data_IF_844572132809
#
_entry.id   IF_844572132809
#
_cell.length_a   1.000
_cell.length_b   1.000
_cell.length_c   1.000
_cell.angle_alpha   90.00
_cell.angle_beta   90.00
_cell.angle_gamma   90.00
#
_symmetry.space_group_name_H-M   'P 1'
#
loop_
_entity.id
_entity.type
_entity.pdbx_description
1 polymer ?
#
# COMPACT_ATOMS: atom_id res chain seq x y z
N UNK A 1 -42.57 -32.82 -68.04
CA UNK A 1 -41.71 -31.16 -68.19
C UNK A 1 -42.38 -31.17 -66.06
N UNK A 2 -41.30 -30.85 -65.40
CA UNK A 2 -41.38 -30.33 -64.50
C UNK A 2 -42.25 -30.84 -63.43
N UNK A 3 -42.65 -30.81 -62.06
CA UNK A 3 -40.96 -30.57 -61.37
C UNK A 3 -41.83 -31.35 -59.90
N UNK A 4 -40.17 -31.98 -59.39
CA UNK A 4 -40.44 -32.11 -57.86
C UNK A 4 -40.92 -31.26 -57.07
N UNK A 5 -41.23 -31.74 -55.78
CA UNK A 5 -40.21 -30.85 -55.02
C UNK A 5 -41.45 -31.29 -53.26
N UNK A 6 -41.49 -32.08 -52.71
CA UNK A 6 -41.98 -32.40 -51.52
C UNK A 6 -40.86 -31.23 -50.06
N UNK A 7 -41.79 -30.76 -49.59
CA UNK A 7 -41.50 -29.44 -48.72
C UNK A 7 -41.45 -30.49 -47.25
N UNK A 8 -40.84 -31.46 -46.92
CA UNK A 8 -40.57 -31.67 -45.09
C UNK A 8 -40.27 -30.41 -44.14
N UNK A 9 -41.23 -30.38 -43.51
CA UNK A 9 -40.71 -29.30 -42.17
C UNK A 9 -39.58 -29.34 -41.64
N UNK A 10 -38.37 -28.81 -41.71
CA UNK A 10 -37.35 -29.01 -41.02
C UNK A 10 -37.37 -27.90 -39.78
N UNK A 11 -37.71 -28.57 -38.24
CA UNK A 11 -37.76 -27.72 -37.20
C UNK A 11 -36.34 -27.51 -36.57
N UNK A 12 -35.95 -26.34 -36.65
CA UNK A 12 -34.19 -25.69 -36.53
C UNK A 12 -34.40 -26.06 -35.00
N UNK A 13 -33.56 -26.86 -34.37
CA UNK A 13 -33.55 -27.09 -32.65
C UNK A 13 -32.58 -26.00 -32.50
N UNK A 14 -32.58 -24.59 -31.98
CA UNK A 14 -31.03 -23.98 -31.52
C UNK A 14 -31.49 -24.50 -30.55
N UNK A 15 -30.11 -25.03 -30.14
CA UNK A 15 -29.58 -25.43 -28.94
C UNK A 15 -28.57 -23.90 -28.67
N UNK A 16 -29.07 -23.45 -27.51
CA UNK A 16 -28.68 -22.12 -26.87
C UNK A 16 -28.32 -23.13 -25.98
N UNK A 17 -26.55 -23.05 -26.36
CA UNK A 17 -25.49 -23.01 -25.56
C UNK A 17 -25.75 -22.27 -24.47
N UNK A 18 -25.53 -22.38 -23.29
CA UNK A 18 -26.06 -21.45 -22.36
C UNK A 18 -24.32 -20.33 -21.52
N UNK A 19 -24.40 -19.45 -22.51
CA UNK A 19 -23.49 -19.01 -21.40
C UNK A 19 -23.74 -18.49 -20.44
N UNK A 20 -22.96 -19.35 -19.39
CA UNK A 20 -23.25 -19.15 -18.48
C UNK A 20 -22.02 -17.45 -18.06
N UNK A 21 -22.73 -16.83 -17.62
CA UNK A 21 -21.89 -15.64 -17.52
C UNK A 21 -21.62 -15.67 -16.06
N UNK A 22 -20.40 -16.26 -15.64
CA UNK A 22 -20.10 -16.30 -14.47
C UNK A 22 -19.65 -15.07 -13.85
N UNK A 23 -20.60 -14.14 -13.07
CA UNK A 23 -20.38 -13.05 -12.45
C UNK A 23 -19.46 -13.82 -11.58
N UNK A 24 -18.08 -13.46 -11.91
CA UNK A 24 -16.74 -13.50 -10.98
C UNK A 24 -17.28 -12.36 -10.12
N UNK A 25 -17.59 -12.79 -8.72
CA UNK A 25 -17.57 -11.93 -7.60
C UNK A 25 -16.15 -11.11 -7.30
N UNK A 26 -15.92 -9.92 -7.47
CA UNK A 26 -14.64 -9.50 -6.53
C UNK A 26 -14.58 -9.52 -5.54
N UNK A 27 -13.60 -10.09 -5.29
CA UNK A 27 -13.77 -10.83 -4.32
C UNK A 27 -11.93 -9.56 -3.86
N UNK A 28 -12.62 -8.66 -2.71
CA UNK A 28 -11.37 -8.05 -2.58
C UNK A 28 -10.81 -8.61 -1.14
N UNK A 29 -9.67 -9.42 -1.68
CA UNK A 29 -8.77 -9.54 -0.19
C UNK A 29 -7.69 -8.55 -0.15
N UNK A 30 -7.57 -8.53 1.12
CA UNK A 30 -6.24 -7.39 1.75
C UNK A 30 -5.17 -8.66 1.31
N UNK A 31 -4.22 -7.27 0.55
CA UNK A 31 -3.21 -8.15 0.64
C UNK A 31 -2.27 -7.97 1.39
N UNK A 32 -1.39 -9.81 2.00
CA UNK A 32 -0.45 -9.82 3.38
C UNK A 32 0.40 -8.97 3.31
N UNK A 33 1.13 -7.87 4.31
CA UNK A 33 2.12 -6.96 4.75
C UNK A 33 3.18 -7.73 5.55
N UNK A 34 4.09 -7.77 5.02
CA UNK A 34 5.41 -8.26 6.34
C UNK A 34 5.95 -7.49 6.67
N UNK A 35 6.33 -6.75 8.00
CA UNK A 35 7.07 -6.19 8.69
C UNK A 35 7.79 -6.51 8.75
N UNK A 36 9.62 -6.08 8.32
CA UNK A 36 10.42 -6.54 9.00
C UNK A 36 10.88 -6.61 10.65
N UNK A 37 10.39 -5.47 10.82
CA UNK A 37 10.29 -4.53 12.20
C UNK A 37 8.82 -4.27 12.49
N UNK A 38 7.93 -4.32 13.72
CA UNK A 38 6.78 -3.66 13.88
C UNK A 38 7.55 -2.41 15.01
N UNK A 39 7.26 -1.22 14.44
CA UNK A 39 7.70 -0.14 15.06
C UNK A 39 6.40 0.24 16.69
N UNK A 40 5.07 0.11 16.11
CA UNK A 40 4.21 -0.15 17.30
C UNK A 40 2.62 0.64 16.77
N UNK A 41 1.38 0.61 16.88
CA UNK A 41 0.57 1.17 16.75
C UNK A 41 0.54 2.42 17.61
N UNK A 42 -0.01 3.31 15.68
CA UNK A 42 0.09 5.04 16.34
C UNK A 42 -1.70 5.00 17.38
N UNK A 43 -1.23 5.97 18.17
CA UNK A 43 -2.16 6.23 19.26
C UNK A 43 -3.54 7.02 18.77
N UNK A 44 -3.06 8.04 17.97
CA UNK A 44 -4.21 8.82 17.25
C UNK A 44 -5.12 7.74 15.68
N UNK A 45 -4.09 7.37 15.16
CA UNK A 45 -4.35 6.83 13.98
C UNK A 45 -4.68 5.30 14.24
N UNK A 46 -4.53 4.20 15.10
CA UNK A 46 -5.05 3.06 15.40
C UNK A 46 -4.24 2.38 14.38
N UNK A 47 -3.12 2.70 13.42
CA UNK A 47 -2.31 2.41 12.07
C UNK A 47 -1.38 1.51 12.85
N UNK A 48 -0.49 0.49 12.23
CA UNK A 48 0.03 -0.37 12.24
C UNK A 48 1.49 0.64 11.57
N UNK A 49 2.70 0.92 12.39
CA UNK A 49 3.96 1.15 11.71
C UNK A 49 5.23 0.29 12.05
N UNK A 50 5.93 0.24 10.67
CA UNK A 50 6.96 -0.95 10.43
C UNK A 50 8.28 0.18 10.73
N UNK A 51 9.19 -0.57 11.25
CA UNK A 51 10.41 0.11 11.03
C UNK A 51 11.21 -0.36 10.17
N UNK A 52 11.89 0.30 9.28
CA UNK A 52 12.09 0.24 7.89
C UNK A 52 13.92 0.59 8.23
N UNK A 53 14.67 -0.29 8.33
CA UNK A 53 16.45 0.49 8.29
C UNK A 53 16.73 0.58 7.16
N UNK A 54 17.54 1.83 7.13
CA UNK A 54 18.18 1.77 5.20
C UNK A 54 18.76 1.23 4.97
N UNK A 55 18.52 0.30 3.81
CA UNK A 55 19.28 -0.96 3.24
C UNK A 55 18.88 -0.82 1.88
N UNK A 56 19.81 -1.56 1.23
CA UNK A 56 19.77 -1.69 -0.53
C UNK A 56 19.35 -3.09 -0.63
N UNK A 57 18.93 -3.73 0.05
CA UNK A 57 18.17 -5.15 -0.59
C UNK A 57 16.49 -5.16 -0.48
N UNK A 58 16.19 -5.81 -1.39
CA UNK A 58 14.59 -5.82 -1.62
C UNK A 58 13.89 -6.07 0.07
N UNK A 59 14.67 -7.37 0.23
CA UNK A 59 14.58 -8.44 1.31
C UNK A 59 14.06 -7.81 2.74
N UNK A 60 15.42 -6.43 2.71
CA UNK A 60 15.26 -5.86 4.01
C UNK A 60 14.09 -4.86 4.41
N UNK A 61 12.93 -4.73 3.57
CA UNK A 61 11.87 -3.50 3.06
C UNK A 61 11.08 -4.29 3.90
N UNK A 62 9.50 -3.50 3.44
CA UNK A 62 8.24 -3.82 3.61
C UNK A 62 7.83 -5.05 2.47
N UNK A 63 7.53 -6.35 2.54
CA UNK A 63 6.78 -6.88 1.71
C UNK A 63 5.53 -6.99 1.74
N UNK A 64 4.70 -6.23 0.33
CA UNK A 64 4.06 -6.57 0.05
C UNK A 64 2.86 -7.90 -0.68
N UNK A 65 2.43 -9.14 0.15
CA UNK A 65 1.84 -10.16 -1.13
C UNK A 65 0.65 -9.91 -1.98
N UNK A 66 0.97 -9.65 -3.18
CA UNK A 66 -0.40 -9.65 -3.97
C UNK A 66 -0.83 -10.77 -4.65
N UNK A 67 -2.20 -10.79 -3.76
CA UNK A 67 -2.96 -12.03 -4.23
C UNK A 67 -3.36 -12.38 -6.09
N UNK A 68 -3.38 -14.02 -6.29
CA UNK A 68 -3.69 -14.01 -7.47
C UNK A 68 -4.85 -13.06 -7.64
N UNK A 69 -5.16 -12.29 -8.87
CA UNK A 69 -5.49 -11.89 -9.34
C UNK A 69 -5.88 -11.35 -10.78
N UNK A 70 -6.66 -11.20 -11.47
CA UNK A 70 -6.63 -10.76 -12.96
C UNK A 70 -6.88 -9.29 -12.95
N UNK A 71 -6.07 -8.56 -14.26
CA UNK A 71 -5.82 -6.90 -14.59
C UNK A 71 -4.33 -6.54 -13.38
N UNK A 72 -4.54 -5.24 -13.80
CA UNK A 72 -3.07 -4.42 -13.06
C UNK A 72 -3.31 -4.72 -11.62
N UNK A 73 -2.36 -4.81 -10.59
CA UNK A 73 -2.42 -4.14 -9.13
C UNK A 73 -1.70 -2.94 -9.03
N UNK A 74 -2.63 -2.36 -8.19
CA UNK A 74 -2.36 -1.31 -7.72
C UNK A 74 -1.95 -1.50 -5.99
N UNK A 75 -0.69 -0.69 -5.65
CA UNK A 75 -0.03 -0.59 -4.25
C UNK A 75 0.11 0.73 -4.18
N UNK A 76 -0.72 1.29 -2.87
CA UNK A 76 -0.38 2.66 -2.34
C UNK A 76 0.49 3.00 -0.63
N UNK A 77 1.03 3.57 -0.66
CA UNK A 77 1.61 3.39 0.75
C UNK A 77 2.22 5.22 1.04
N UNK A 78 1.90 5.42 2.20
CA UNK A 78 2.41 6.38 2.68
C UNK A 78 3.71 6.31 3.46
N UNK A 79 4.71 7.33 3.02
CA UNK A 79 5.95 6.94 3.60
C UNK A 79 6.23 8.29 4.77
N UNK A 80 6.58 8.01 6.00
CA UNK A 80 6.79 8.48 7.11
C UNK A 80 7.81 8.40 7.38
N UNK A 81 9.19 9.59 8.06
CA UNK A 81 9.80 10.33 8.54
C UNK A 81 9.69 9.72 10.09
N UNK A 82 10.90 8.86 10.72
CA UNK A 82 10.75 8.43 11.86
C UNK A 82 11.83 10.02 12.55
N UNK A 83 10.67 10.61 13.11
CA UNK A 83 12.04 11.98 13.85
C UNK A 83 11.78 11.57 15.45
N UNK A 84 13.07 11.76 15.80
CA UNK A 84 13.22 11.81 17.49
C UNK A 84 12.96 12.75 17.89
N UNK A 85 11.96 13.99 18.60
CA UNK A 85 12.46 14.89 19.09
C UNK A 85 12.36 15.58 20.39
N UNK A 86 12.85 16.59 21.17
CA UNK A 86 12.47 17.63 22.07
C UNK A 86 11.63 18.47 22.47
N UNK A 87 10.45 18.03 22.98
CA UNK A 87 9.27 19.42 22.88
C UNK A 87 9.76 20.73 23.68
N UNK A 88 10.69 20.50 24.28
CA UNK A 88 11.70 21.70 24.92
C UNK A 88 12.52 22.39 23.85
N UNK A 89 13.17 21.65 22.59
CA UNK A 89 14.08 22.41 21.64
C UNK A 89 12.68 22.95 20.42
N UNK A 90 11.67 22.02 20.55
CA UNK A 90 10.49 22.78 19.72
C UNK A 90 10.23 23.93 19.85
N UNK A 91 9.44 24.74 21.08
CA UNK A 91 9.09 25.17 22.23
C UNK A 91 10.23 26.59 21.64
N UNK A 92 11.60 26.16 21.92
CA UNK A 92 12.58 27.55 21.64
C UNK A 92 13.07 27.52 20.03
N UNK A 93 11.92 27.30 19.08
CA UNK A 93 12.14 27.36 18.21
C UNK A 93 13.48 26.57 17.79
N UNK A 94 14.43 25.41 17.84
CA UNK A 94 15.19 24.89 17.20
C UNK A 94 14.95 23.34 16.68
N UNK A 95 13.62 23.09 16.73
CA UNK A 95 13.15 21.74 16.70
C UNK A 95 13.50 21.20 14.98
N UNK A 96 13.36 22.53 14.24
CA UNK A 96 12.97 22.43 12.72
C UNK A 96 14.14 21.01 12.03
N UNK A 97 13.27 20.41 11.53
CA UNK A 97 14.08 19.11 10.89
C UNK A 97 14.00 18.91 9.27
N UNK A 98 14.94 19.03 8.69
CA UNK A 98 14.02 18.40 6.81
C UNK A 98 14.66 16.97 6.56
N UNK A 99 13.95 16.44 6.01
CA UNK A 99 14.44 14.94 5.59
C UNK A 99 14.27 14.72 4.20
N UNK A 100 15.14 14.38 3.53
CA UNK A 100 15.32 13.54 2.40
C UNK A 100 15.18 11.92 2.23
N UNK A 101 14.28 11.30 1.49
CA UNK A 101 13.79 9.96 1.67
C UNK A 101 14.23 9.41 0.21
N UNK A 102 15.14 8.61 0.17
CA UNK A 102 14.67 7.65 -1.15
C UNK A 102 14.45 6.41 -1.16
N UNK A 103 13.66 5.92 -1.89
CA UNK A 103 12.90 4.40 -1.37
C UNK A 103 12.95 3.88 -2.53
N UNK A 104 13.06 2.69 -3.18
CA UNK A 104 13.09 2.05 -4.46
C UNK A 104 11.26 0.56 -4.05
N UNK A 105 10.59 0.98 -5.27
CA UNK A 105 9.52 -0.05 -5.34
C UNK A 105 10.05 -0.92 -6.26
N UNK A 106 9.91 -2.34 -5.89
CA UNK A 106 10.58 -3.40 -6.92
C UNK A 106 9.72 -4.66 -6.28
N UNK A 107 9.17 -5.37 -7.70
CA UNK A 107 9.45 -7.01 -7.58
C UNK A 107 10.51 -7.83 -7.08
N UNK A 108 10.42 -9.06 -7.14
CA UNK A 108 11.62 -10.11 -7.11
C UNK A 108 12.29 -10.20 -8.25
N UNK A 109 11.94 -9.38 -9.48
CA UNK A 109 12.22 -9.23 -10.72
C UNK A 109 13.35 -8.01 -11.58
N UNK A 110 12.45 -7.05 -10.89
CA UNK A 110 12.66 -5.67 -11.00
C UNK A 110 12.46 -4.31 -10.12
N UNK A 111 13.13 -3.48 -10.54
CA UNK A 111 12.95 -2.27 -9.84
C UNK A 111 12.03 -1.19 -10.64
N UNK A 112 10.73 -1.40 -9.83
CA UNK A 112 9.38 -0.63 -10.44
C UNK A 112 9.48 1.15 -10.60
N UNK A 113 9.67 2.05 -9.58
CA UNK A 113 10.20 3.09 -9.36
C UNK A 113 11.60 3.57 -7.75
N UNK A 114 12.07 4.57 -8.44
CA UNK A 114 12.64 5.04 -7.24
C UNK A 114 12.05 6.09 -6.55
N UNK A 115 11.47 6.58 -5.90
CA UNK A 115 10.70 7.41 -4.79
C UNK A 115 11.60 8.43 -4.57
N UNK A 116 11.59 9.72 -4.39
CA UNK A 116 12.29 10.58 -3.63
C UNK A 116 11.56 11.61 -3.21
N UNK A 117 11.25 11.57 -1.56
CA UNK A 117 10.59 12.09 -0.73
C UNK A 117 10.99 13.13 -0.07
N UNK A 118 10.75 14.29 0.03
CA UNK A 118 11.00 15.64 1.12
C UNK A 118 10.25 16.32 2.24
N UNK A 119 10.75 15.58 3.44
CA UNK A 119 9.35 16.29 4.31
C UNK A 119 10.20 17.14 4.88
N UNK A 120 9.43 18.33 6.03
CA UNK A 120 9.83 18.74 6.93
C UNK A 120 9.03 19.06 8.21
N UNK A 121 9.80 18.74 9.36
CA UNK A 121 9.30 18.81 10.70
C UNK A 121 9.31 20.33 10.92
N UNK A 122 8.58 21.26 11.09
CA UNK A 122 8.88 22.56 11.86
C UNK A 122 8.32 22.81 13.07
N UNK A 123 7.12 22.15 13.58
CA UNK A 123 6.30 22.05 14.58
C UNK A 123 5.85 20.77 15.42
N UNK A 124 5.72 20.33 16.32
CA UNK A 124 5.00 19.55 16.92
C UNK A 124 3.51 18.67 15.94
N UNK A 125 2.81 19.82 15.44
CA UNK A 125 1.63 19.76 14.31
C UNK A 125 2.12 19.19 13.47
N UNK A 126 2.92 18.95 12.67
CA UNK A 126 4.02 18.50 11.39
C UNK A 126 4.31 16.65 12.35
N UNK A 127 3.74 16.58 13.40
CA UNK A 127 3.62 15.32 13.17
C UNK A 127 2.53 14.20 12.70
N UNK A 128 2.65 12.97 12.34
CA UNK A 128 1.56 12.44 11.57
C UNK A 128 1.30 11.46 12.67
N UNK A 129 1.80 11.12 13.77
CA UNK A 129 1.04 10.21 14.98
C UNK A 129 2.61 10.04 15.99
N UNK A 130 1.73 9.41 17.28
CA UNK A 130 2.78 9.13 18.18
C UNK A 130 2.42 7.53 18.38
N UNK A 131 3.10 7.23 17.92
CA UNK A 131 3.52 5.62 18.52
C UNK A 131 3.71 4.96 19.53
N UNK A 132 2.70 4.10 20.17
CA UNK A 132 2.82 2.93 21.27
C UNK A 132 4.26 2.44 21.57
N UNK A 133 4.71 1.98 22.57
CA UNK A 133 5.64 1.59 23.17
C UNK A 133 7.20 1.93 22.94
N UNK A 134 7.17 3.33 23.19
CA UNK A 134 8.23 4.15 22.67
C UNK A 134 9.27 4.75 24.53
N UNK A 135 10.24 5.33 24.11
CA UNK A 135 11.10 5.83 24.67
C UNK A 135 10.91 7.35 25.05
N UNK A 136 9.48 8.27 25.02
CA UNK A 136 8.85 9.39 24.79
C UNK A 136 8.15 9.09 26.42
N UNK A 137 7.76 10.66 26.56
CA UNK A 137 6.75 11.27 27.10
C UNK A 137 5.60 10.66 27.02
N UNK A 138 5.35 9.71 28.26
CA UNK A 138 4.05 8.98 28.21
C UNK A 138 3.79 7.12 27.34
N UNK A 139 5.66 6.80 27.15
CA UNK A 139 5.95 5.80 26.49
C UNK A 139 5.57 5.82 25.06
N UNK A 140 5.48 6.81 24.72
CA UNK A 140 5.34 6.70 22.55
C UNK A 140 6.42 7.13 22.00
N UNK A 141 6.60 6.78 20.74
CA UNK A 141 7.21 7.16 19.82
C UNK A 141 6.39 8.39 19.15
N UNK A 142 7.46 9.33 18.34
CA UNK A 142 6.64 10.15 17.60
C UNK A 142 7.53 9.75 16.21
N UNK A 143 5.79 9.82 15.40
CA UNK A 143 6.20 9.52 14.14
C UNK A 143 5.92 11.03 13.14
N UNK A 144 7.19 11.35 12.01
CA UNK A 144 7.00 12.76 11.59
C UNK A 144 8.14 12.65 10.07
N UNK A 145 7.68 13.42 9.55
CA UNK A 145 6.49 13.94 8.70
C UNK A 145 5.95 13.07 7.86
N UNK A 146 4.59 13.56 7.41
CA UNK A 146 4.11 12.55 6.31
C UNK A 146 4.72 13.17 5.03
N UNK A 147 4.59 13.01 3.52
CA UNK A 147 4.91 13.28 2.20
C UNK A 147 4.00 12.18 1.47
N UNK A 148 3.17 13.05 0.43
CA UNK A 148 2.70 12.07 0.08
C UNK A 148 3.06 12.40 -1.27
N UNK A 149 2.85 10.76 -1.98
CA UNK A 149 3.79 10.53 -3.52
C UNK A 149 2.09 10.06 -4.20
#
# INVERSE_FOLDING_TARGET
>A
MAADVQLLTATAVVLIAGLTLEAQSRRIEPAEVRCPSVLGVGVETDRTYCDVLIGTEVADGIIVVVPAHRGPAIVTFDLHGRHTYSEEEVERGRGYARYLVQTAVATTEEVLSRPVILAEFRTGEDLSDRVSGGAGPGGVKAVAPVSVE
#
